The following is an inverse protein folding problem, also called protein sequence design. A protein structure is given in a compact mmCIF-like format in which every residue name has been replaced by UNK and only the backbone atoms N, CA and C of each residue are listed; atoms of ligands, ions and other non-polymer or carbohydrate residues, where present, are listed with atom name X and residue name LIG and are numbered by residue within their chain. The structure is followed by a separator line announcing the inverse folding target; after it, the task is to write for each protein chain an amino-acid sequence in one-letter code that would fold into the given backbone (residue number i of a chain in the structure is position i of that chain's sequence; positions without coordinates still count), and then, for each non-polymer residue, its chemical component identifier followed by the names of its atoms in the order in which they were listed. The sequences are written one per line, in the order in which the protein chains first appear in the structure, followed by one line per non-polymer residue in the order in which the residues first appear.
data_IF_690262021008
#
_entry.id   IF_690262021008
#
_cell.length_a   1.000
_cell.length_b   1.000
_cell.length_c   1.000
_cell.angle_alpha   90.00
_cell.angle_beta   90.00
_cell.angle_gamma   90.00
#
_symmetry.space_group_name_H-M   'P 1'
#
loop_
_entity.id
_entity.type
_entity.pdbx_description
1 polymer ?
#
# COMPACT_ATOMS: atom_id res chain seq x y z
N UNK A 1 26.27 -4.98 -41.94
CA UNK A 1 25.87 -4.17 -40.78
C UNK A 1 24.78 -4.81 -40.44
N UNK A 2 24.78 -5.68 -39.47
CA UNK A 2 24.33 -7.07 -38.85
C UNK A 2 23.19 -6.42 -37.28
N UNK A 3 21.95 -6.47 -37.84
CA UNK A 3 20.96 -5.60 -37.13
C UNK A 3 21.06 -6.59 -35.27
N UNK A 4 21.44 -6.30 -34.34
CA UNK A 4 20.78 -7.60 -32.96
C UNK A 4 20.29 -6.96 -32.63
N UNK A 5 18.73 -7.38 -32.43
CA UNK A 5 17.61 -7.04 -31.92
C UNK A 5 17.54 -7.94 -30.56
N UNK A 6 18.12 -6.96 -29.36
CA UNK A 6 17.46 -7.71 -27.96
C UNK A 6 16.56 -7.69 -27.65
N UNK A 7 16.65 -9.08 -27.98
CA UNK A 7 14.74 -9.01 -27.36
C UNK A 7 15.21 -9.00 -25.46
N UNK A 8 14.38 -7.96 -24.97
CA UNK A 8 14.39 -8.11 -22.73
C UNK A 8 12.97 -9.04 -22.67
N UNK A 9 13.53 -10.50 -22.56
CA UNK A 9 12.56 -11.11 -22.51
C UNK A 9 12.40 -10.97 -20.27
N UNK A 10 11.05 -10.16 -19.79
CA UNK A 10 11.14 -10.06 -19.27
C UNK A 10 10.49 -10.73 -18.35
N UNK A 11 11.54 -10.78 -17.00
CA UNK A 11 11.70 -12.48 -16.75
C UNK A 11 10.16 -12.19 -15.38
N UNK A 12 9.59 -13.38 -15.36
CA UNK A 12 8.59 -13.56 -15.17
C UNK A 12 8.36 -13.31 -13.62
N UNK A 13 7.34 -12.61 -12.83
CA UNK A 13 7.42 -12.27 -11.43
C UNK A 13 7.46 -13.83 -11.07
N UNK A 14 8.01 -14.18 -9.62
CA UNK A 14 7.57 -15.53 -9.24
C UNK A 14 6.09 -15.48 -8.55
N UNK A 15 5.43 -17.11 -8.55
CA UNK A 15 4.38 -16.85 -8.40
C UNK A 15 4.08 -16.65 -7.27
N UNK A 16 2.81 -16.16 -6.75
CA UNK A 16 2.78 -15.88 -5.45
C UNK A 16 2.48 -17.11 -4.70
N UNK A 17 2.73 -17.00 -3.06
CA UNK A 17 2.97 -17.63 -2.02
C UNK A 17 2.23 -17.70 -0.82
N UNK A 18 2.03 -18.36 -0.01
CA UNK A 18 1.20 -18.23 1.22
C UNK A 18 1.94 -18.92 2.24
N UNK A 19 1.80 -18.11 3.45
CA UNK A 19 2.66 -19.10 4.16
C UNK A 19 1.49 -18.53 5.84
N UNK A 20 0.95 -19.33 6.73
CA UNK A 20 0.01 -19.31 7.44
C UNK A 20 0.77 -18.46 8.45
N UNK A 21 0.34 -17.60 9.34
CA UNK A 21 0.61 -17.09 10.84
C UNK A 21 -0.05 -17.80 12.04
N UNK A 22 0.84 -18.10 12.73
CA UNK A 22 0.39 -18.93 13.87
C UNK A 22 -0.64 -19.25 14.05
N UNK A 23 -1.65 -20.38 15.11
CA UNK A 23 -2.68 -20.79 14.92
C UNK A 23 -3.66 -20.47 14.49
N UNK A 24 -3.23 -19.82 12.42
CA UNK A 24 -4.29 -20.16 11.70
C UNK A 24 -4.53 -18.66 11.33
N UNK A 25 -4.34 -17.60 12.34
CA UNK A 25 -4.59 -16.06 12.23
C UNK A 25 -3.47 -15.61 11.58
N UNK A 26 -3.76 -15.06 10.48
CA UNK A 26 -2.73 -14.27 9.69
C UNK A 26 -2.36 -14.97 8.57
N UNK A 27 -1.66 -14.36 7.53
CA UNK A 27 -0.66 -15.08 6.54
C UNK A 27 0.35 -13.89 5.94
N UNK A 28 1.21 -14.41 5.44
CA UNK A 28 2.71 -13.71 4.94
C UNK A 28 2.53 -13.96 3.59
N UNK A 29 2.51 -13.06 2.44
CA UNK A 29 2.40 -13.81 1.50
C UNK A 29 3.63 -12.61 0.59
N UNK A 30 3.86 -13.39 -0.62
CA UNK A 30 5.29 -12.74 -1.07
C UNK A 30 5.22 -13.30 -3.05
N UNK A 31 5.86 -12.84 -3.82
CA UNK A 31 5.74 -12.60 -4.88
C UNK A 31 4.48 -12.02 -6.04
N UNK A 32 4.05 -10.74 -4.83
CA UNK A 32 3.32 -9.91 -5.35
C UNK A 32 4.11 -8.77 -5.70
N UNK A 33 4.16 -8.43 -6.99
CA UNK A 33 4.86 -6.84 -7.30
C UNK A 33 3.94 -6.04 -8.29
N UNK A 34 3.56 -4.89 -7.44
CA UNK A 34 2.49 -4.09 -8.08
C UNK A 34 2.94 -2.93 -8.29
N UNK A 35 4.44 -2.68 -8.78
CA UNK A 35 5.39 -1.58 -9.51
C UNK A 35 4.42 -0.94 -10.65
N UNK A 36 4.02 -1.43 -11.46
CA UNK A 36 3.38 -1.33 -12.86
C UNK A 36 1.96 -1.61 -13.06
N UNK A 37 1.15 -2.10 -11.63
CA UNK A 37 -0.43 -1.92 -11.38
C UNK A 37 -0.65 -3.66 -11.10
N UNK A 38 -1.77 -3.16 -10.87
CA UNK A 38 -2.71 -4.36 -9.68
C UNK A 38 -3.44 -5.24 -10.82
N UNK A 39 -3.22 -6.51 -10.42
CA UNK A 39 -3.98 -7.52 -11.45
C UNK A 39 -5.24 -7.99 -10.50
N UNK A 40 -6.25 -8.37 -10.95
CA UNK A 40 -7.14 -9.23 -10.47
C UNK A 40 -6.83 -10.56 -9.97
N UNK A 41 -5.64 -11.09 -10.52
CA UNK A 41 -5.39 -12.43 -9.59
C UNK A 41 -4.59 -11.84 -8.68
N UNK A 42 -3.71 -10.79 -8.25
CA UNK A 42 -2.97 -10.52 -7.33
C UNK A 42 -4.17 -10.09 -6.00
N UNK A 43 -4.96 -9.33 -6.29
CA UNK A 43 -6.08 -8.76 -5.46
C UNK A 43 -6.65 -9.54 -4.91
N UNK A 44 -7.26 -11.22 -5.77
CA UNK A 44 -8.20 -11.57 -4.94
C UNK A 44 -7.34 -13.02 -4.45
N UNK A 45 -5.87 -13.01 -4.51
CA UNK A 45 -5.07 -13.29 -3.66
C UNK A 45 -5.00 -12.88 -2.73
N UNK A 46 -5.25 -11.59 -2.33
CA UNK A 46 -5.13 -11.08 -1.27
C UNK A 46 -6.29 -11.24 -0.29
N UNK A 47 -7.44 -10.81 -1.01
CA UNK A 47 -8.95 -10.93 -0.34
C UNK A 47 -9.12 -12.19 0.04
N UNK A 48 -9.17 -13.47 -0.53
CA UNK A 48 -8.54 -14.77 -0.09
C UNK A 48 -8.11 -14.95 0.86
N UNK A 49 -7.03 -14.45 1.14
CA UNK A 49 -6.10 -14.67 2.00
C UNK A 49 -6.60 -13.74 3.55
N UNK A 50 -7.17 -12.74 3.45
CA UNK A 50 -7.39 -12.23 4.36
C UNK A 50 -9.28 -12.43 4.84
N UNK A 51 -10.35 -12.81 3.94
CA UNK A 51 -11.08 -13.57 4.23
C UNK A 51 -11.04 -14.62 5.01
N UNK A 52 -9.96 -15.72 5.10
CA UNK A 52 -9.81 -16.75 5.62
C UNK A 52 -9.44 -16.67 6.89
N UNK A 53 -8.10 -15.86 7.04
CA UNK A 53 -7.04 -15.74 8.24
C UNK A 53 -6.98 -14.20 8.87
N UNK A 54 -8.02 -13.43 8.20
CA UNK A 54 -7.97 -11.97 9.03
C UNK A 54 -6.91 -11.07 8.82
N UNK A 55 -6.32 -11.44 8.54
CA UNK A 55 -5.03 -10.42 7.98
C UNK A 55 -4.17 -10.87 7.34
N UNK A 56 -3.49 -10.04 5.66
CA UNK A 56 -2.23 -10.51 5.35
C UNK A 56 -1.42 -9.76 5.83
N UNK A 57 0.21 -9.90 5.53
CA UNK A 57 1.51 -9.08 5.51
C UNK A 57 1.79 -10.08 4.14
N UNK A 58 1.74 -8.38 2.93
CA UNK A 58 2.45 -8.63 1.65
C UNK A 58 3.84 -8.08 1.58
N UNK A 59 4.60 -9.08 1.40
CA UNK A 59 5.99 -8.89 1.30
C UNK A 59 6.28 -8.28 -0.08
N UNK A 60 7.36 -7.02 -0.11
CA UNK A 60 8.30 -6.45 -1.08
C UNK A 60 7.38 -5.88 -2.53
N UNK A 61 5.88 -5.64 -1.97
CA UNK A 61 5.17 -5.22 -3.26
C UNK A 61 5.32 -4.26 -4.27
N UNK A 62 6.55 -3.01 -3.82
CA UNK A 62 7.19 -2.08 -4.57
C UNK A 62 5.55 -1.31 -5.23
N UNK A 63 4.69 -0.88 -4.19
CA UNK A 63 3.79 -0.07 -4.11
C UNK A 63 3.93 0.90 -4.25
N UNK A 64 3.54 1.97 -5.37
CA UNK A 64 3.73 3.26 -5.03
C UNK A 64 2.09 4.14 -4.97
N UNK A 65 2.19 5.04 -4.73
CA UNK A 65 1.01 6.04 -4.14
C UNK A 65 0.21 5.87 -5.55
N UNK A 66 0.31 5.62 -6.38
CA UNK A 66 -0.74 5.34 -7.43
C UNK A 66 -1.35 3.57 -7.51
N UNK A 67 -0.24 2.50 -7.73
CA UNK A 67 -0.46 1.71 -7.45
C UNK A 67 -1.07 1.06 -6.24
N UNK A 68 -0.89 1.58 -5.01
CA UNK A 68 -1.35 1.45 -3.89
C UNK A 68 -3.17 2.10 -3.30
N UNK A 69 -3.28 3.24 -4.36
CA UNK A 69 -4.73 3.57 -4.60
C UNK A 69 -5.33 2.51 -5.84
N UNK A 70 -4.83 2.16 -6.74
CA UNK A 70 -5.34 1.17 -7.39
C UNK A 70 -5.91 -0.33 -6.74
N UNK A 71 -5.00 -0.76 -6.04
CA UNK A 71 -5.29 -1.94 -5.54
C UNK A 71 -6.48 -1.43 -4.01
N UNK A 72 -6.21 -0.50 -3.56
CA UNK A 72 -7.03 0.31 -2.41
C UNK A 72 -8.50 -0.03 -3.03
N UNK A 73 -9.01 0.56 -4.63
CA UNK A 73 -9.80 0.59 -5.25
C UNK A 73 -10.59 -0.82 -5.41
N UNK A 74 -10.17 -1.67 -5.19
CA UNK A 74 -10.69 -2.98 -5.91
C UNK A 74 -11.50 -3.62 -4.60
N UNK A 75 -10.87 -3.25 -3.31
CA UNK A 75 -11.48 -3.64 -2.04
C UNK A 75 -13.06 -2.53 -1.78
N UNK A 76 -13.43 -1.61 -2.54
CA UNK A 76 -14.52 -0.63 -2.30
C UNK A 76 -13.76 0.42 -2.80
N UNK A 77 -15.02 1.70 -2.44
CA UNK A 77 -14.95 2.99 -2.13
C UNK A 77 -13.93 3.45 -1.36
N UNK A 78 -13.13 4.69 -1.60
CA UNK A 78 -12.08 5.01 -0.33
C UNK A 78 -12.72 6.38 0.04
N UNK A 79 -12.26 6.09 1.30
CA UNK A 79 -12.63 7.56 2.12
C UNK A 79 -11.63 8.58 2.04
N UNK A 80 -11.78 9.88 1.81
CA UNK A 80 -10.85 10.83 1.74
C UNK A 80 -10.76 11.59 3.01
N UNK A 81 -9.62 12.44 2.90
CA UNK A 81 -8.86 13.19 4.07
C UNK A 81 -9.23 14.63 4.11
N UNK A 82 -11.06 14.84 3.07
CA UNK A 82 -11.00 15.92 2.49
C UNK A 82 -11.93 16.60 4.27
N UNK A 83 -12.67 16.08 4.54
CA UNK A 83 -13.24 16.97 6.01
C UNK A 83 -11.95 17.23 6.92
N UNK A 84 -10.61 16.81 7.34
CA UNK A 84 -9.56 17.02 7.72
C UNK A 84 -8.89 18.44 7.08
N UNK A 85 -8.66 18.48 5.82
CA UNK A 85 -8.17 19.77 5.13
C UNK A 85 -9.29 20.95 5.52
N UNK A 86 -10.61 20.70 5.22
CA UNK A 86 -11.43 21.79 5.99
C UNK A 86 -11.46 22.22 7.33
N UNK A 87 -10.95 21.61 7.84
CA UNK A 87 -10.69 21.51 9.36
C UNK A 87 -9.35 22.63 9.74
N UNK A 88 -8.56 22.70 8.38
CA UNK A 88 -7.80 23.39 8.43
C UNK A 88 -6.30 22.74 8.73
N UNK A 89 -6.37 21.27 8.76
CA UNK A 89 -4.88 20.40 8.76
C UNK A 89 -4.61 20.55 6.98
N UNK A 90 -3.22 20.72 7.10
CA UNK A 90 -2.49 20.49 5.63
C UNK A 90 -2.04 19.31 5.44
N UNK A 91 -2.76 19.56 4.15
CA UNK A 91 -2.10 17.21 3.65
C UNK A 91 -0.89 17.65 2.71
N UNK A 92 -0.04 17.19 3.14
CA UNK A 92 1.18 16.89 2.53
C UNK A 92 1.34 16.01 0.85
N UNK A 93 0.45 14.73 0.98
CA UNK A 93 0.52 13.65 -0.20
C UNK A 93 -0.20 14.42 -0.96
N UNK A 94 0.40 13.42 -2.58
CA UNK A 94 -0.07 14.06 -3.71
C UNK A 94 -1.71 13.58 -3.54
N UNK A 95 -2.78 12.57 -3.10
CA UNK A 95 -3.50 12.29 -3.36
C UNK A 95 -4.85 12.21 -1.79
N UNK A 96 -5.71 12.95 -2.10
CA UNK A 96 -6.51 12.70 -0.77
C UNK A 96 -6.92 11.65 -0.21
N UNK A 97 -6.95 10.52 -0.86
CA UNK A 97 -7.42 9.12 -0.46
C UNK A 97 -5.82 8.26 0.40
N UNK A 98 -5.33 8.85 0.24
CA UNK A 98 -3.97 8.57 1.31
C UNK A 98 -3.76 9.52 2.69
N UNK A 99 -4.13 8.84 3.46
CA UNK A 99 -3.81 9.05 5.07
C UNK A 99 -2.35 9.52 5.32
N UNK A 100 -1.70 10.56 5.73
CA UNK A 100 -0.87 10.78 6.23
C UNK A 100 -0.59 10.48 7.85
N UNK A 101 0.45 9.21 7.82
CA UNK A 101 0.35 8.32 9.18
C UNK A 101 1.95 8.91 9.55
N UNK A 102 2.03 9.53 9.00
CA UNK A 102 4.48 9.88 9.36
C UNK A 102 3.83 10.80 10.47
N UNK A 103 5.02 10.91 11.17
CA UNK A 103 5.85 11.86 12.42
C UNK A 103 6.48 12.40 11.49
N UNK A 104 6.19 12.66 9.96
CA UNK A 104 6.64 14.47 9.27
C UNK A 104 5.67 15.44 9.15
N UNK A 105 6.44 16.28 9.42
CA UNK A 105 5.41 17.88 9.12
C UNK A 105 5.61 18.05 7.75
N UNK A 106 4.97 19.31 7.63
CA UNK A 106 4.79 20.19 6.24
C UNK A 106 6.15 20.49 5.67
N UNK A 107 7.00 20.57 6.30
CA UNK A 107 8.47 21.74 5.92
C UNK A 107 9.54 20.41 6.47
N UNK A 108 9.57 18.87 6.46
CA UNK A 108 9.83 17.79 6.46
C UNK A 108 10.67 17.60 7.62
N UNK A 109 10.43 17.99 8.66
CA UNK A 109 11.08 18.23 9.90
C UNK A 109 10.33 17.14 10.72
N UNK A 110 10.85 16.51 11.52
CA UNK A 110 9.68 15.32 12.64
C UNK A 110 8.77 16.27 13.87
N UNK A 111 7.68 16.00 13.42
CA UNK A 111 6.39 16.28 14.23
C UNK A 111 6.61 17.13 15.71
N UNK A 112 6.66 17.62 16.04
CA UNK A 112 6.29 17.99 17.60
C UNK A 112 5.47 17.22 18.21
N UNK A 113 6.18 16.68 19.95
CA UNK A 113 5.26 15.82 20.30
C UNK A 113 4.37 16.71 21.36
N UNK A 114 4.06 17.91 21.56
CA UNK A 114 3.40 18.60 21.77
C UNK A 114 2.48 18.97 21.00
N UNK A 115 2.34 19.27 19.18
CA UNK A 115 1.39 19.33 18.36
C UNK A 115 0.11 18.46 18.51
N UNK A 116 -1.13 19.09 17.95
CA UNK A 116 -2.13 18.33 18.17
C UNK A 116 -1.82 17.13 16.88
N UNK A 117 -1.48 16.84 16.33
CA UNK A 117 -0.86 15.90 15.09
C UNK A 117 -0.39 14.74 16.18
N UNK A 118 0.88 15.12 17.30
CA UNK A 118 1.51 13.70 18.07
C UNK A 118 0.77 13.57 19.11
N UNK A 119 -0.53 14.02 19.61
CA UNK A 119 -1.39 13.87 20.51
C UNK A 119 -2.72 12.58 20.53
N UNK A 120 -2.97 13.06 18.96
CA UNK A 120 -4.00 12.10 18.61
C UNK A 120 -3.76 10.46 18.97
N UNK A 121 -4.90 9.50 19.78
CA UNK A 121 -4.67 8.56 20.27
C UNK A 121 -3.78 8.35 21.82
N UNK A 122 -3.12 9.25 22.05
CA UNK A 122 -2.83 8.89 23.71
C UNK A 122 -4.37 9.44 24.64
N UNK A 123 -4.68 8.35 25.03
CA UNK A 123 -5.00 8.15 25.83
C UNK A 123 -4.69 7.51 27.36
#
# INVERSE_FOLDING_TARGET
MSTTTTNTVTASSPAPSLKVIKNGFGAEITGLDFANGVTDEGYRFIDDAVKKHGFAIVRKTKLVDETHLELARKFGELDDVTPYNKAGRVHRLKYNELFDVGNIDVDGSIVDLSAPRAQANKA
#
